data_IF_839537683788
#
_entry.id   IF_839537683788
#
_cell.length_a   1.000
_cell.length_b   1.000
_cell.length_c   1.000
_cell.angle_alpha   90.00
_cell.angle_beta   90.00
_cell.angle_gamma   90.00
#
_symmetry.space_group_name_H-M   'P 1'
#
loop_
_entity.id
_entity.type
_entity.pdbx_description
1 polymer ?
#
# COMPACT_ATOMS: atom_id res chain seq x y z
N UNK A 1 12.95 -0.90 -4.36
CA UNK A 1 13.12 -1.56 -3.27
C UNK A 1 12.53 -3.39 -3.97
N UNK A 2 12.10 -3.98 -2.08
CA UNK A 2 11.86 -5.17 -2.69
C UNK A 2 10.03 -5.74 -3.29
N UNK A 3 10.04 -4.75 -2.78
CA UNK A 3 8.22 -4.47 -2.94
C UNK A 3 7.80 -3.46 -4.25
N UNK A 4 8.85 -2.80 -4.17
CA UNK A 4 8.22 -1.33 -5.07
C UNK A 4 7.25 -0.58 -4.37
N UNK A 5 7.73 -0.36 -2.91
CA UNK A 5 7.04 0.49 -2.42
C UNK A 5 7.35 1.97 -2.74
N UNK A 6 8.43 2.20 -2.84
CA UNK A 6 9.23 3.78 -3.53
C UNK A 6 9.06 3.24 -4.75
N UNK A 7 7.97 3.98 -5.58
CA UNK A 7 7.91 4.00 -7.24
C UNK A 7 9.15 4.96 -7.97
N UNK A 8 9.83 4.07 -8.80
CA UNK A 8 10.80 4.62 -9.64
C UNK A 8 10.33 4.45 -11.18
N UNK A 9 9.73 5.46 -11.85
CA UNK A 9 9.21 5.76 -13.20
C UNK A 9 10.16 6.16 -14.00
N UNK A 10 10.42 6.02 -15.76
CA UNK A 10 11.90 6.22 -16.25
C UNK A 10 11.06 5.95 -17.68
N UNK A 11 11.71 7.28 -18.68
CA UNK A 11 11.69 7.19 -20.00
C UNK A 11 13.08 7.10 -20.85
N UNK A 12 13.26 6.10 -21.27
CA UNK A 12 14.19 5.93 -21.94
C UNK A 12 13.62 5.42 -23.35
N UNK A 13 14.36 6.62 -24.24
CA UNK A 13 14.60 6.56 -25.72
C UNK A 13 16.10 6.11 -26.32
N UNK A 14 16.20 5.38 -26.75
CA UNK A 14 17.79 4.63 -26.66
C UNK A 14 18.76 5.52 -27.88
N UNK A 15 20.14 5.70 -26.64
CA UNK A 15 21.24 6.44 -27.27
C UNK A 15 20.24 8.15 -27.29
N UNK A 16 19.40 8.19 -26.81
CA UNK A 16 19.17 10.26 -26.85
C UNK A 16 19.16 10.66 -25.56
N UNK A 17 18.26 9.92 -24.67
CA UNK A 17 17.56 10.00 -23.15
C UNK A 17 17.39 9.31 -22.11
N UNK A 18 17.96 9.47 -21.11
CA UNK A 18 17.38 8.34 -20.07
C UNK A 18 16.70 9.39 -19.11
N UNK A 19 15.29 9.26 -18.98
CA UNK A 19 14.98 10.00 -17.27
C UNK A 19 14.46 9.63 -16.80
N UNK A 20 14.19 9.35 -15.26
CA UNK A 20 13.63 9.01 -13.94
C UNK A 20 13.33 9.52 -12.96
N UNK A 21 11.89 9.30 -12.29
CA UNK A 21 11.57 10.07 -11.06
C UNK A 21 11.18 9.46 -10.40
N UNK A 22 10.52 9.40 -8.77
CA UNK A 22 9.59 8.73 -8.53
C UNK A 22 8.36 9.32 -8.67
N UNK A 23 8.32 10.07 -9.53
CA UNK A 23 6.58 10.85 -9.90
C UNK A 23 6.66 10.78 -11.65
N UNK A 24 5.42 10.57 -11.79
CA UNK A 24 5.21 10.54 -13.41
C UNK A 24 5.34 12.01 -14.19
N UNK A 25 4.75 12.85 -13.22
CA UNK A 25 4.33 14.04 -13.29
C UNK A 25 5.82 14.79 -13.74
N UNK A 26 6.31 14.33 -13.12
CA UNK A 26 8.44 15.01 -13.29
C UNK A 26 9.15 15.02 -14.61
N UNK A 27 8.31 13.57 -15.08
CA UNK A 27 9.00 13.23 -16.37
C UNK A 27 8.56 13.88 -17.46
N UNK A 28 6.79 13.83 -16.83
CA UNK A 28 5.99 14.75 -18.21
C UNK A 28 6.45 16.80 -18.39
N UNK A 29 7.75 16.75 -17.32
CA UNK A 29 8.02 18.43 -17.23
C UNK A 29 8.68 18.26 -18.67
N UNK A 30 9.52 17.03 -19.34
CA UNK A 30 10.06 16.91 -20.13
C UNK A 30 10.24 16.49 -21.35
N UNK A 31 9.09 15.32 -21.63
CA UNK A 31 8.59 14.58 -22.30
C UNK A 31 7.07 15.19 -22.79
N UNK A 32 6.36 14.83 -23.86
CA UNK A 32 5.02 14.65 -24.39
C UNK A 32 4.78 13.08 -23.94
N UNK A 33 4.21 12.55 -23.55
CA UNK A 33 3.54 11.60 -23.67
C UNK A 33 1.97 11.26 -23.96
N UNK A 34 1.76 10.50 -24.58
CA UNK A 34 -0.34 9.76 -24.89
C UNK A 34 -0.05 9.02 -24.15
N UNK A 35 -2.00 8.28 -23.53
CA UNK A 35 -2.06 7.46 -22.61
C UNK A 35 -1.99 6.33 -23.38
N UNK A 36 -1.52 5.47 -22.71
CA UNK A 36 -1.29 3.95 -22.74
C UNK A 36 -2.30 3.29 -23.29
N UNK A 37 -2.80 2.71 -24.23
CA UNK A 37 -4.30 2.28 -24.74
C UNK A 37 -4.26 0.82 -23.88
N UNK A 38 -3.44 0.33 -24.10
CA UNK A 38 -3.43 -0.86 -23.22
C UNK A 38 -3.91 -1.25 -21.92
N UNK A 39 -2.86 -0.22 -21.23
CA UNK A 39 -3.25 -0.44 -19.79
C UNK A 39 -4.53 0.39 -19.65
N UNK A 40 -4.91 1.23 -20.32
CA UNK A 40 -6.54 1.40 -20.28
C UNK A 40 -7.61 0.74 -20.38
N UNK A 41 -7.27 -0.08 -21.24
CA UNK A 41 -7.91 -1.30 -21.73
C UNK A 41 -7.87 -2.22 -20.25
N UNK A 42 -6.84 -2.82 -20.12
CA UNK A 42 -7.23 -3.61 -18.71
C UNK A 42 -7.62 -3.09 -17.63
N UNK A 43 -7.35 -1.78 -17.77
CA UNK A 43 -8.20 -1.00 -16.13
C UNK A 43 -9.54 -1.08 -16.31
N UNK A 44 -9.98 -1.00 -17.31
CA UNK A 44 -11.71 -0.56 -17.27
C UNK A 44 -11.84 -1.79 -17.76
N UNK A 45 -11.64 -2.85 -18.47
CA UNK A 45 -12.18 -3.79 -18.72
C UNK A 45 -12.19 -5.36 -17.69
N UNK A 46 -11.01 -5.46 -17.05
CA UNK A 46 -10.27 -6.47 -16.48
C UNK A 46 -10.67 -5.48 -14.60
N UNK A 47 -10.26 -4.35 -14.41
CA UNK A 47 -9.97 -3.80 -13.56
C UNK A 47 -8.32 -4.19 -12.83
N UNK A 48 -7.62 -4.23 -13.98
CA UNK A 48 -6.35 -4.26 -13.37
C UNK A 48 -5.30 -2.88 -13.88
N UNK A 49 -4.78 -2.72 -12.59
CA UNK A 49 -3.90 -1.42 -12.65
C UNK A 49 -3.05 -2.15 -12.12
N UNK A 50 -1.60 -1.46 -12.26
CA UNK A 50 -0.09 -2.29 -11.30
C UNK A 50 0.31 -3.60 -11.85
N UNK A 51 -0.53 -3.96 -13.08
CA UNK A 51 -0.25 -5.77 -13.53
C UNK A 51 1.21 -5.87 -13.80
N UNK A 52 1.91 -4.95 -14.97
CA UNK A 52 3.43 -4.84 -14.95
C UNK A 52 3.89 -4.21 -15.36
N UNK A 53 5.54 -3.84 -16.05
CA UNK A 53 6.32 -2.65 -16.38
C UNK A 53 5.49 -1.15 -17.01
N UNK A 54 4.49 -1.08 -17.23
CA UNK A 54 3.13 -0.14 -18.27
C UNK A 54 3.17 0.99 -17.02
N UNK A 55 2.98 2.07 -17.65
CA UNK A 55 2.21 2.98 -16.94
C UNK A 55 0.89 3.52 -17.48
N UNK A 56 -0.11 4.41 -17.41
CA UNK A 56 -1.08 5.08 -18.09
C UNK A 56 -0.94 5.93 -19.26
N UNK A 57 0.83 6.06 -19.19
CA UNK A 57 1.38 6.99 -20.56
C UNK A 57 2.66 5.71 -20.86
N UNK A 58 2.15 5.91 -22.81
CA UNK A 58 2.60 4.78 -23.52
C UNK A 58 4.50 5.19 -23.11
N UNK A 59 4.74 6.50 -23.48
CA UNK A 59 6.64 6.12 -22.97
C UNK A 59 7.01 6.24 -21.90
N UNK A 60 6.13 6.29 -20.07
CA UNK A 60 6.74 6.21 -19.48
C UNK A 60 6.50 4.73 -18.77
N UNK A 61 7.44 4.47 -18.05
CA UNK A 61 7.54 2.78 -17.70
C UNK A 61 7.95 3.04 -15.96
N UNK A 62 7.93 1.65 -14.69
CA UNK A 62 8.01 1.59 -14.00
C UNK A 62 8.67 0.51 -13.77
N UNK A 63 10.08 0.60 -13.25
CA UNK A 63 10.94 -0.15 -12.35
C UNK A 63 10.07 -1.17 -11.49
N UNK A 64 9.69 -2.67 -11.81
CA UNK A 64 8.98 -3.60 -10.76
C UNK A 64 9.90 -3.54 -9.04
N UNK A 65 9.00 -3.70 -8.17
CA UNK A 65 9.63 -4.32 -7.12
C UNK A 65 10.47 -5.56 -7.21
N UNK A 66 11.70 -5.13 -6.49
CA UNK A 66 12.82 -6.37 -6.50
C UNK A 66 13.52 -6.88 -7.83
N UNK A 67 13.60 -5.50 -8.73
CA UNK A 67 14.36 -5.03 -10.10
C UNK A 67 15.45 -4.26 -10.07
N UNK A 68 16.74 -4.73 -10.80
CA UNK A 68 17.36 -3.58 -10.93
C UNK A 68 17.34 -3.22 -12.30
N UNK A 69 17.67 -2.10 -12.63
CA UNK A 69 17.90 -1.55 -14.24
C UNK A 69 19.66 -1.12 -14.32
N UNK A 70 20.24 -1.34 -15.00
CA UNK A 70 21.42 -1.12 -15.77
C UNK A 70 21.45 -0.49 -17.07
N UNK A 71 21.69 1.08 -17.06
CA UNK A 71 22.15 1.50 -17.97
C UNK A 71 23.73 1.37 -18.53
N UNK A 72 23.94 1.09 -19.67
CA UNK A 72 25.31 0.90 -19.98
C UNK A 72 25.91 0.90 -21.33
N UNK A 73 26.51 1.66 -21.61
CA UNK A 73 26.63 2.37 -23.19
C UNK A 73 25.54 2.46 -24.15
N UNK A 74 24.61 2.90 -23.89
CA UNK A 74 23.24 3.20 -24.22
C UNK A 74 22.29 1.81 -24.62
N UNK A 75 22.79 0.62 -23.61
CA UNK A 75 22.09 -0.53 -23.39
C UNK A 75 21.30 -0.56 -21.99
N UNK A 76 20.13 -0.46 -22.16
CA UNK A 76 19.45 -0.91 -20.79
C UNK A 76 19.03 -2.30 -20.47
N UNK A 77 19.47 -2.30 -19.33
CA UNK A 77 19.19 -3.98 -18.94
C UNK A 77 18.16 -4.53 -17.74
N UNK A 78 17.21 -4.89 -17.22
CA UNK A 78 16.21 -4.90 -16.17
C UNK A 78 16.82 -6.51 -15.92
N UNK A 79 16.91 -7.27 -14.52
CA UNK A 79 17.22 -7.89 -14.28
C UNK A 79 16.59 -8.02 -12.23
N UNK A 80 15.58 -9.22 -12.54
CA UNK A 80 15.00 -9.69 -11.33
C UNK A 80 15.99 -10.06 -10.19
N UNK A 81 16.26 -9.30 -8.72
CA UNK A 81 17.32 -9.68 -7.78
C UNK A 81 16.34 -10.42 -6.50
N UNK A 82 14.92 -9.99 -6.64
CA UNK A 82 14.07 -10.56 -5.25
C UNK A 82 12.73 -10.96 -5.92
N UNK A 83 12.68 -12.28 -5.25
CA UNK A 83 11.33 -12.56 -5.00
C UNK A 83 10.95 -13.75 -3.94
N UNK A 84 9.76 -13.32 -3.78
CA UNK A 84 9.26 -13.60 -2.44
C UNK A 84 9.27 -15.51 -2.82
N UNK A 85 9.66 -16.62 -2.09
CA UNK A 85 9.59 -17.16 -2.14
C UNK A 85 8.10 -18.01 -0.90
N UNK A 86 7.43 -18.63 -1.50
CA UNK A 86 6.60 -19.73 -0.32
C UNK A 86 6.69 -20.86 -0.42
N UNK A 87 7.30 -20.86 0.84
CA UNK A 87 7.55 -22.45 1.11
C UNK A 87 6.37 -23.18 2.08
N UNK A 88 5.77 -24.30 2.14
CA UNK A 88 5.19 -24.42 3.20
C UNK A 88 5.95 -24.73 4.88
N UNK A 89 4.92 -24.32 5.64
CA UNK A 89 5.31 -23.84 6.64
C UNK A 89 5.81 -25.17 7.50
N UNK A 90 6.54 -25.13 8.11
CA UNK A 90 6.65 -26.61 9.16
C UNK A 90 6.85 -26.59 10.50
N UNK A 91 6.44 -25.39 10.96
CA UNK A 91 6.46 -25.13 12.09
C UNK A 91 4.83 -25.99 13.09
N UNK A 92 4.22 -25.61 13.77
CA UNK A 92 3.64 -26.23 14.61
C UNK A 92 2.10 -24.77 14.83
N UNK A 93 1.41 -24.57 14.86
CA UNK A 93 0.75 -23.59 14.81
C UNK A 93 0.89 -22.81 16.03
N UNK A 94 1.62 -23.17 17.21
CA UNK A 94 1.77 -22.70 18.65
C UNK A 94 3.35 -21.67 18.15
N UNK A 95 4.19 -22.58 17.45
CA UNK A 95 4.93 -22.31 17.04
C UNK A 95 4.77 -20.80 16.37
N UNK A 96 4.46 -20.83 15.04
CA UNK A 96 4.07 -20.10 13.52
C UNK A 96 3.56 -19.05 14.31
N UNK A 97 2.71 -18.82 14.92
CA UNK A 97 1.84 -17.82 16.09
C UNK A 97 2.80 -17.01 16.81
N UNK A 98 3.49 -18.03 17.30
CA UNK A 98 4.86 -16.98 18.76
C UNK A 98 5.59 -16.33 17.79
N UNK A 99 5.96 -17.15 16.46
CA UNK A 99 7.19 -16.66 15.63
C UNK A 99 6.20 -15.23 14.65
N UNK A 100 4.96 -15.28 14.32
CA UNK A 100 4.45 -14.09 13.44
C UNK A 100 4.30 -13.32 14.65
N UNK A 101 3.76 -13.47 15.89
CA UNK A 101 3.89 -12.27 16.69
C UNK A 101 5.38 -11.14 17.22
N UNK A 102 6.47 -11.92 17.18
CA UNK A 102 8.02 -11.79 17.60
C UNK A 102 8.21 -10.52 16.10
N UNK A 103 8.28 -11.67 15.04
CA UNK A 103 8.39 -10.70 13.56
C UNK A 103 7.71 -9.20 14.13
N UNK A 104 6.20 -9.29 14.31
CA UNK A 104 5.28 -8.14 14.03
C UNK A 104 5.92 -7.00 14.30
N UNK A 105 6.35 -7.57 16.24
CA UNK A 105 6.85 -6.88 17.24
C UNK A 105 7.97 -6.22 16.73
N UNK A 106 8.64 -6.63 16.38
CA UNK A 106 10.07 -6.63 15.79
C UNK A 106 9.94 -5.24 14.47
N UNK A 107 9.36 -5.89 13.68
CA UNK A 107 8.77 -4.85 12.69
C UNK A 107 8.44 -3.48 12.78
N UNK A 108 7.34 -3.54 14.08
CA UNK A 108 6.71 -2.61 14.89
C UNK A 108 7.74 -1.22 15.46
N UNK A 109 8.87 -2.14 16.40
CA UNK A 109 9.75 -1.41 16.84
C UNK A 109 10.93 -0.79 15.74
N UNK A 110 11.11 -0.96 14.94
CA UNK A 110 12.27 -0.76 14.05
C UNK A 110 12.15 0.17 12.90
N UNK A 111 10.19 0.84 13.11
CA UNK A 111 9.83 1.59 12.37
C UNK A 111 9.27 2.69 13.40
N UNK A 112 9.73 2.63 14.36
CA UNK A 112 9.01 3.34 15.67
C UNK A 112 10.59 4.14 16.02
N UNK A 113 11.75 4.13 15.33
CA UNK A 113 13.17 4.77 15.48
C UNK A 113 12.86 5.77 14.51
N UNK A 114 12.47 6.73 14.89
CA UNK A 114 12.12 8.38 14.13
C UNK A 114 13.20 9.58 14.65
N UNK A 115 13.54 10.56 14.53
CA UNK A 115 13.93 11.88 14.44
C UNK A 115 13.21 13.14 14.10
N UNK A 116 11.73 12.56 13.72
CA UNK A 116 10.58 12.86 13.41
C UNK A 116 9.21 12.67 14.14
N UNK A 117 8.25 13.81 14.21
CA UNK A 117 6.86 13.54 14.60
C UNK A 117 6.01 12.09 14.01
N UNK A 118 6.10 10.80 14.80
CA UNK A 118 5.38 9.74 14.43
C UNK A 118 3.85 9.98 14.54
N UNK A 119 2.74 9.23 13.49
CA UNK A 119 1.72 8.96 13.85
C UNK A 119 1.30 7.16 13.51
N UNK A 120 0.13 6.99 13.66
CA UNK A 120 -0.28 6.00 12.84
C UNK A 120 -2.00 6.48 12.29
N UNK A 121 -1.91 5.57 10.90
CA UNK A 121 -3.26 5.28 10.68
C UNK A 121 -4.09 4.22 11.06
N UNK A 122 -5.22 4.34 11.57
CA UNK A 122 -6.16 3.49 12.25
C UNK A 122 -7.29 3.06 11.76
N UNK A 123 -7.39 2.00 11.52
CA UNK A 123 -8.90 1.54 11.12
C UNK A 123 -9.38 0.71 12.32
N UNK A 124 -10.98 0.20 11.76
CA UNK A 124 -11.68 -0.95 12.41
C UNK A 124 -10.84 -2.31 12.72
N UNK A 125 -10.08 -2.72 11.54
CA UNK A 125 -9.36 -3.84 11.19
C UNK A 125 -8.15 -4.16 12.27
N UNK A 126 -7.97 -5.58 11.73
CA UNK A 126 -6.76 -6.24 13.20
C UNK A 126 -5.49 -5.47 12.87
N UNK A 127 -5.15 -5.19 11.56
CA UNK A 127 -3.80 -4.94 10.65
C UNK A 127 -3.65 -3.79 11.77
N UNK A 128 -4.26 -2.78 11.87
CA UNK A 128 -4.40 -1.48 12.11
C UNK A 128 -4.01 -1.72 13.67
N UNK A 129 -5.08 -1.72 14.02
CA UNK A 129 -5.21 -2.32 15.20
C UNK A 129 -4.03 -3.04 16.36
N UNK A 130 -3.35 -4.31 15.60
CA UNK A 130 -1.93 -4.22 16.14
C UNK A 130 -0.78 -3.75 16.15
N UNK A 131 -0.97 -2.85 14.88
CA UNK A 131 0.34 -2.01 14.84
C UNK A 131 -0.11 -0.85 16.14
N UNK A 132 -0.99 -0.46 16.40
CA UNK A 132 -1.39 0.67 17.48
C UNK A 132 -1.32 -0.28 18.46
N UNK A 133 -1.80 -1.07 18.87
CA UNK A 133 -1.33 -1.43 20.05
C UNK A 133 0.12 -2.28 20.32
N UNK A 134 0.64 -2.94 20.03
CA UNK A 134 2.27 -3.00 19.93
C UNK A 134 2.81 -1.52 20.10
N UNK A 135 2.74 -0.65 19.01
CA UNK A 135 3.04 1.00 19.42
C UNK A 135 3.42 1.35 21.01
N UNK A 136 1.46 1.28 21.29
CA UNK A 136 1.48 2.08 22.79
C UNK A 136 2.09 1.34 23.46
N UNK A 137 2.38 -0.34 23.84
CA UNK A 137 3.15 -0.64 24.35
C UNK A 137 4.81 -0.29 24.50
N UNK A 138 5.51 -0.05 23.57
CA UNK A 138 6.66 0.83 22.90
C UNK A 138 7.13 1.76 23.48
N UNK A 139 6.21 2.58 22.73
CA UNK A 139 6.34 4.19 23.08
C UNK A 139 5.08 5.27 23.93
N UNK A 140 4.93 5.12 25.12
CA UNK A 140 4.23 5.57 26.04
C UNK A 140 4.12 7.11 25.84
N UNK A 141 4.67 7.94 24.55
CA UNK A 141 4.86 9.13 24.57
C UNK A 141 3.64 9.58 23.90
N UNK A 142 3.20 10.77 23.47
CA UNK A 142 1.81 10.71 22.43
C UNK A 142 1.28 10.26 21.16
N UNK A 143 1.07 9.24 21.07
CA UNK A 143 0.92 8.48 19.94
C UNK A 143 -0.13 9.47 19.11
N UNK A 144 0.06 9.97 18.09
CA UNK A 144 -1.32 10.30 17.42
C UNK A 144 -1.74 9.84 16.82
N UNK A 145 -3.04 9.12 16.74
CA UNK A 145 -4.00 8.22 15.90
C UNK A 145 -4.55 8.52 15.10
N UNK A 146 -4.39 8.54 13.54
CA UNK A 146 -5.61 8.65 12.61
C UNK A 146 -6.44 8.15 11.87
N UNK A 147 -7.78 8.64 12.21
CA UNK A 147 -9.26 7.60 11.39
C UNK A 147 -10.06 8.18 10.74
N UNK A 148 -10.33 7.73 9.36
CA UNK A 148 -11.26 8.13 8.37
C UNK A 148 -12.77 6.61 9.15
N UNK A 149 -13.78 8.05 9.20
CA UNK A 149 -15.11 7.90 9.95
C UNK A 149 -16.42 8.12 9.09
N UNK A 150 -17.48 7.56 8.67
CA UNK A 150 -18.15 7.76 7.68
C UNK A 150 -19.59 7.71 8.46
N UNK A 151 -20.05 8.18 9.59
CA UNK A 151 -21.03 8.36 10.44
C UNK A 151 -22.52 8.04 9.53
N UNK A 152 -22.78 6.82 10.37
CA UNK A 152 -24.25 6.01 9.66
C UNK A 152 -23.86 5.53 8.40
N UNK A 153 -22.99 4.87 7.87
CA UNK A 153 -23.12 4.01 6.85
C UNK A 153 -22.39 2.75 7.04
N UNK A 154 -22.74 1.95 6.14
CA UNK A 154 -22.27 0.82 6.77
C UNK A 154 -20.66 0.54 7.10
N UNK A 155 -19.83 1.11 5.89
CA UNK A 155 -18.68 1.22 6.33
C UNK A 155 -18.07 1.58 7.33
N UNK A 156 -19.01 2.66 8.31
CA UNK A 156 -18.21 2.77 9.47
C UNK A 156 -17.90 1.91 10.64
N UNK A 157 -16.22 2.40 10.79
CA UNK A 157 -15.47 1.78 11.35
C UNK A 157 -15.40 1.87 12.82
N UNK A 158 -15.92 3.42 13.55
CA UNK A 158 -15.98 4.25 14.71
C UNK A 158 -16.13 2.90 15.71
N UNK A 159 -16.95 2.42 15.95
CA UNK A 159 -17.09 1.17 16.82
C UNK A 159 -15.75 0.79 17.25
N UNK A 160 -15.29 -0.07 16.25
CA UNK A 160 -14.21 -0.91 16.36
C UNK A 160 -12.58 -0.05 16.89
N UNK A 161 -12.41 1.23 16.40
CA UNK A 161 -11.33 2.11 16.40
C UNK A 161 -11.42 2.90 17.36
N UNK A 162 -12.85 2.83 17.96
CA UNK A 162 -13.41 3.34 19.89
C UNK A 162 -12.97 2.45 20.36
N UNK A 163 -12.70 1.21 20.29
CA UNK A 163 -12.41 0.44 21.24
C UNK A 163 -10.73 0.29 21.33
N UNK A 164 -10.34 0.51 20.17
CA UNK A 164 -8.39 0.69 20.59
C UNK A 164 -8.17 1.48 21.24
N UNK A 165 -9.11 2.99 21.09
CA UNK A 165 -8.75 4.10 21.39
C UNK A 165 -8.98 3.94 23.15
N UNK A 166 -10.01 3.38 23.53
CA UNK A 166 -10.09 2.87 25.10
C UNK A 166 -9.36 2.06 25.70
N UNK A 167 -8.54 1.43 24.97
CA UNK A 167 -7.26 0.30 25.58
C UNK A 167 -6.54 0.89 25.30
N UNK A 168 -5.90 2.16 24.65
CA UNK A 168 -4.23 2.12 24.47
C UNK A 168 -4.63 3.41 24.52
N UNK A 169 -5.24 4.47 24.96
CA UNK A 169 -4.79 6.07 25.45
C UNK A 169 -4.30 6.58 24.74
N UNK A 170 -4.31 6.58 23.01
CA UNK A 170 -3.79 7.46 21.80
C UNK A 170 -4.30 8.92 21.77
N UNK A 171 -3.82 9.66 21.26
CA UNK A 171 -4.69 11.00 21.30
C UNK A 171 -5.27 10.96 19.71
N UNK A 172 -6.57 10.61 19.25
CA UNK A 172 -7.00 10.35 18.15
C UNK A 172 -7.54 11.70 17.88
N UNK A 173 -7.23 11.55 16.43
CA UNK A 173 -8.14 12.46 15.21
C UNK A 173 -8.91 11.55 14.46
N UNK A 174 -10.10 12.33 13.87
CA UNK A 174 -11.20 11.74 13.25
C UNK A 174 -10.88 12.61 11.81
N UNK A 175 -11.33 12.21 10.46
CA UNK A 175 -11.62 12.94 9.40
C UNK A 175 -13.24 11.99 8.68
N UNK A 176 -13.72 12.81 8.10
CA UNK A 176 -15.32 12.20 7.43
C UNK A 176 -15.29 13.24 6.24
N UNK A 177 -14.26 12.66 5.20
CA UNK A 177 -14.51 12.92 4.02
C UNK A 177 -15.83 12.88 3.75
N UNK A 178 -15.97 13.63 2.79
CA UNK A 178 -17.48 13.98 2.31
C UNK A 178 -17.41 14.21 0.52
N UNK A 179 -18.41 14.13 -0.42
CA UNK A 179 -18.69 14.40 -1.85
C UNK A 179 -18.26 16.11 -2.17
N UNK A 180 -18.45 16.72 -0.77
CA UNK A 180 -18.11 18.31 -1.51
C UNK A 180 -16.50 18.60 -1.71
N UNK A 181 -16.24 18.00 -0.31
CA UNK A 181 -14.25 17.79 -0.28
C UNK A 181 -13.83 16.90 -1.38
N UNK A 182 -14.49 16.40 -2.10
CA UNK A 182 -14.37 15.64 -3.32
C UNK A 182 -14.06 16.31 -4.53
N UNK A 183 -14.94 16.59 -4.49
CA UNK A 183 -15.51 17.90 -5.64
C UNK A 183 -14.10 18.93 -5.39
N UNK A 184 -14.13 19.65 -4.38
CA UNK A 184 -13.16 20.75 -4.22
C UNK A 184 -11.88 20.52 -4.43
N UNK A 185 -11.82 19.57 -4.16
CA UNK A 185 -10.16 19.12 -4.08
C UNK A 185 -9.61 18.04 -5.25
N UNK A 186 -10.82 17.73 -5.81
CA UNK A 186 -10.83 17.14 -6.98
C UNK A 186 -9.35 17.12 -7.70
N UNK A 187 -8.64 18.40 -8.18
CA UNK A 187 -7.35 18.83 -8.93
C UNK A 187 -6.64 18.46 -8.02
N UNK A 188 -6.78 18.36 -7.15
CA UNK A 188 -4.90 18.43 -5.88
C UNK A 188 -5.40 17.06 -6.17
N UNK A 189 -6.29 16.28 -5.55
CA UNK A 189 -5.87 15.03 -5.78
C UNK A 189 -5.46 13.94 -6.86
N UNK A 190 -5.77 14.78 -7.77
CA UNK A 190 -5.01 13.86 -9.52
C UNK A 190 -4.26 14.18 -9.43
N UNK A 191 -3.54 15.14 -9.23
CA UNK A 191 -2.26 16.10 -9.36
C UNK A 191 -1.20 15.03 -8.40
N UNK A 192 -1.36 14.29 -7.14
CA UNK A 192 -0.84 13.45 -5.94
C UNK A 192 -0.71 12.07 -7.10
N UNK A 193 -2.40 11.86 -7.56
CA UNK A 193 -2.36 10.27 -7.56
C UNK A 193 -1.82 9.81 -8.90
N UNK A 194 -1.90 10.49 -10.20
CA UNK A 194 -0.98 10.79 -11.22
C UNK A 194 -1.90 9.54 -12.43
N UNK A 195 -2.03 8.63 -11.96
CA UNK A 195 -2.73 7.40 -12.55
C UNK A 195 -4.02 7.75 -12.11
N UNK A 196 -5.44 6.50 -12.94
CA UNK A 196 -6.51 6.28 -12.35
C UNK A 196 -6.61 5.15 -11.32
N UNK A 197 -7.48 5.54 -10.62
CA UNK A 197 -7.47 4.87 -9.03
C UNK A 197 -8.92 3.93 -8.86
N UNK A 198 -9.24 3.11 -8.41
CA UNK A 198 -10.35 1.92 -8.50
C UNK A 198 -10.72 2.39 -6.72
N UNK A 199 -12.14 3.07 -7.24
CA UNK A 199 -12.59 3.36 -6.01
C UNK A 199 -12.69 4.84 -5.06
N UNK A 200 -13.24 4.98 -4.30
CA UNK A 200 -13.94 6.28 -3.13
C UNK A 200 -12.45 6.23 -2.20
N UNK A 201 -11.62 5.67 -1.78
CA UNK A 201 -10.85 5.02 -0.51
C UNK A 201 -9.70 5.51 -0.93
N UNK A 202 -9.21 5.84 -1.89
CA UNK A 202 -8.05 6.88 -2.39
C UNK A 202 -8.20 8.28 -1.89
N UNK A 203 -9.33 9.00 -2.38
CA UNK A 203 -9.65 10.34 -1.91
C UNK A 203 -9.33 10.05 -0.16
N UNK A 204 -10.42 9.12 0.63
CA UNK A 204 -10.19 9.02 1.91
C UNK A 204 -8.76 8.67 2.44
N UNK A 205 -7.91 8.18 2.04
CA UNK A 205 -7.17 8.03 2.54
C UNK A 205 -5.81 9.72 1.86
N UNK A 206 -5.73 10.26 0.92
CA UNK A 206 -5.46 11.51 0.91
C UNK A 206 -6.25 12.52 1.35
N UNK A 207 -6.87 12.53 2.09
CA UNK A 207 -7.98 13.25 3.59
C UNK A 207 -6.93 12.86 4.59
N UNK A 208 -7.23 12.00 4.84
CA UNK A 208 -6.52 11.17 6.00
C UNK A 208 -5.06 11.77 5.98
N UNK A 209 -3.88 11.61 5.16
CA UNK A 209 -2.65 12.12 4.90
C UNK A 209 -2.94 13.70 5.33
N UNK A 210 -3.95 14.56 4.16
CA UNK A 210 -3.85 15.97 5.28
C UNK A 210 -4.36 15.96 6.29
N UNK A 211 -4.85 15.08 7.21
CA UNK A 211 -4.93 15.76 8.54
C UNK A 211 -3.68 15.24 9.11
N UNK A 212 -2.76 14.28 9.14
CA UNK A 212 -1.99 13.65 9.31
C UNK A 212 -0.54 14.77 9.52
N UNK A 213 -1.30 15.50 8.28
CA UNK A 213 0.33 16.44 7.95
C UNK A 213 -0.32 17.59 8.91
N UNK A 214 -1.19 18.58 8.95
CA UNK A 214 -2.16 19.72 9.79
C UNK A 214 -1.69 19.26 11.36
N UNK A 215 -1.43 17.97 11.61
CA UNK A 215 -1.07 17.49 13.10
C UNK A 215 0.01 17.27 13.40
N UNK A 216 1.10 17.80 12.41
CA UNK A 216 2.47 18.40 12.66
C UNK A 216 3.55 16.95 12.64
N UNK A 217 2.23 15.77 11.79
CA UNK A 217 3.16 14.15 12.11
C UNK A 217 4.07 14.27 10.67
N UNK A 218 5.13 13.63 10.84
CA UNK A 218 6.02 13.76 9.60
C UNK A 218 5.94 12.20 8.84
N UNK A 219 6.19 10.85 10.05
CA UNK A 219 6.51 10.10 9.25
C UNK A 219 4.82 9.18 10.11
N UNK A 220 4.34 8.52 9.35
CA UNK A 220 2.93 7.43 9.44
C UNK A 220 3.17 5.85 9.94
N UNK A 221 2.85 5.08 10.33
CA UNK A 221 2.92 3.76 9.76
C UNK A 221 1.18 3.21 9.74
N UNK A 222 0.88 2.06 9.55
CA UNK A 222 -0.43 1.82 8.87
C UNK A 222 -0.24 0.42 8.67
N UNK A 223 -1.38 -0.31 8.26
CA UNK A 223 -1.73 -1.50 8.56
C UNK A 223 -1.64 -2.43 6.99
N UNK A 224 -1.45 -1.72 5.80
CA UNK A 224 -1.75 -1.84 4.17
C UNK A 224 -0.85 -3.11 3.87
N UNK A 225 -0.53 -4.23 3.48
CA UNK A 225 0.05 -5.01 2.69
C UNK A 225 -0.51 -6.08 3.94
N UNK A 226 -0.95 -6.29 4.42
CA UNK A 226 -1.20 -7.51 5.94
C UNK A 226 -2.26 -8.43 4.85
N UNK A 227 -3.49 -8.13 4.57
CA UNK A 227 -4.36 -8.61 3.89
C UNK A 227 -3.35 -9.64 2.80
N UNK A 228 -2.84 -9.12 1.91
CA UNK A 228 -1.91 -9.99 1.07
C UNK A 228 -1.34 -11.00 1.56
N UNK A 229 -0.80 -10.36 2.75
CA UNK A 229 0.03 -11.71 2.94
C UNK A 229 -0.65 -12.61 3.92
N UNK A 230 -1.51 -12.46 4.27
CA UNK A 230 -2.38 -13.49 5.72
C UNK A 230 -3.67 -13.81 4.84
N UNK A 231 -4.39 -13.06 3.83
CA UNK A 231 -5.28 -13.86 2.92
C UNK A 231 -6.41 -13.23 3.43
N UNK A 232 -6.44 -11.98 3.49
CA UNK A 232 -7.09 -11.29 3.94
C UNK A 232 -8.53 -11.05 3.51
N UNK A 233 -8.64 -11.43 1.86
CA UNK A 233 -9.23 -11.20 0.48
C UNK A 233 -10.28 -12.55 0.45
N UNK A 234 -11.37 -12.21 0.96
CA UNK A 234 -12.13 -13.90 0.46
C UNK A 234 -11.84 -14.09 -1.22
N UNK A 235 -11.63 -13.32 -2.28
CA UNK A 235 -10.89 -13.86 -3.54
C UNK A 235 -9.95 -14.69 -3.81
N UNK A 236 -8.76 -14.15 -2.76
CA UNK A 236 -7.73 -15.12 -2.34
C UNK A 236 -7.66 -16.22 -2.16
N UNK A 237 -9.15 -16.63 -1.08
CA UNK A 237 -9.82 -17.94 -0.45
C UNK A 237 -9.78 -19.03 -1.98
N UNK A 238 -10.45 -18.50 -2.74
CA UNK A 238 -10.96 -19.07 -4.11
C UNK A 238 -9.64 -19.99 -4.41
N UNK A 239 -8.97 -19.75 -5.21
CA UNK A 239 -7.49 -20.24 -5.76
C UNK A 239 -7.34 -21.24 -4.58
N UNK A 240 -7.38 -21.13 -3.39
CA UNK A 240 -7.14 -21.77 -2.59
C UNK A 240 -7.56 -23.25 -1.96
N UNK A 241 -8.84 -22.49 -1.93
CA UNK A 241 -10.26 -24.54 -2.01
C UNK A 241 -9.86 -24.92 -3.31
N UNK A 242 -9.64 -24.00 -4.63
CA UNK A 242 -9.25 -25.24 -5.88
C UNK A 242 -8.44 -26.07 -5.77
N UNK A 243 -6.90 -25.49 -5.04
CA UNK A 243 -6.13 -26.00 -4.87
C UNK A 243 -6.35 -27.39 -3.93
N UNK A 244 -7.01 -27.29 -2.72
CA UNK A 244 -7.22 -27.98 -2.14
C UNK A 244 -8.15 -29.21 -2.33
N UNK A 245 -8.87 -28.47 -3.29
CA UNK A 245 -10.06 -29.62 -3.65
C UNK A 245 -9.30 -30.50 -4.34
N UNK A 246 -8.11 -29.96 -5.39
CA UNK A 246 -7.01 -31.09 -6.33
C UNK A 246 -6.67 -31.83 -5.80
N UNK A 247 -6.33 -31.52 -4.38
CA UNK A 247 -5.19 -32.10 -4.04
C UNK A 247 -5.84 -33.70 -3.11
N UNK A 248 -7.10 -33.01 -2.51
CA UNK A 248 -8.53 -34.18 -2.09
C UNK A 248 -8.94 -35.02 -3.04
N UNK A 249 -8.98 -34.27 -4.47
CA UNK A 249 -9.48 -35.48 -5.48
C UNK A 249 -8.44 -36.57 -6.34
N UNK A 250 -7.32 -36.26 -6.10
CA UNK A 250 -5.97 -37.00 -6.49
C UNK A 250 -5.18 -37.88 -5.48
N UNK A 251 -5.91 -37.93 -4.07
CA UNK A 251 -5.85 -38.71 -3.19
C UNK A 251 -7.10 -39.87 -2.94
N UNK A 252 -8.00 -39.63 -3.99
CA UNK A 252 -9.71 -40.43 -3.70
C UNK A 252 -9.26 -41.39 -5.18
N UNK A 253 -7.74 -41.34 -6.13
CA UNK A 253 -7.54 -42.66 -6.87
C UNK A 253 -5.86 -42.90 -6.79
#
# INVERSE_FOLDING_TARGET
DRFGIKPFYYHYKQLKEFLFASEIKAILQVINSTSDKQTLFDSFAYGYSDHNDRTFFEDIKQLRGGHNLILQNGKLSISRYYKIKSQPCQDSFENAKEKLRELLFDAVRIRLRSDVPLGYALSGGIDSSSIVGIASKINRGSNNTFSMIYPGENVDESFFINKVIEKTGVNHHFVSPTTEDFLKDLDSFIWHQEEPFIGTSYFGEFKLRELIRKNNVTVSLEGQGADEIITGYTSLLYPIFLMLFQICVLKIY
#
